data_IF_908891468785
#
_entry.id   IF_908891468785
#
_cell.length_a   1.000
_cell.length_b   1.000
_cell.length_c   1.000
_cell.angle_alpha   90.00
_cell.angle_beta   90.00
_cell.angle_gamma   90.00
#
_symmetry.space_group_name_H-M   'P 1'
#
loop_
_entity.id
_entity.type
_entity.pdbx_description
1 polymer ?
#
# COMPACT_ATOMS: atom_id res chain seq x y z
N UNK A 1 -12.04 -26.92 1.77
CA UNK A 1 -10.84 -27.09 0.97
C UNK A 1 -9.47 -27.08 1.89
N UNK A 2 -8.18 -27.63 1.95
CA UNK A 2 -7.33 -27.28 2.86
C UNK A 2 -6.60 -25.69 2.14
N UNK A 3 -6.09 -25.06 3.17
CA UNK A 3 -5.86 -23.71 2.75
C UNK A 3 -4.30 -24.00 2.67
N UNK A 4 -3.52 -24.58 3.86
CA UNK A 4 -1.26 -25.26 3.70
C UNK A 4 -1.64 -26.20 2.63
N UNK A 5 -0.62 -26.61 1.67
CA UNK A 5 -0.28 -27.42 1.19
C UNK A 5 1.26 -28.15 1.59
N UNK A 6 1.74 -27.23 2.73
CA UNK A 6 3.21 -27.44 2.97
C UNK A 6 4.31 -27.27 2.48
N UNK A 7 4.24 -26.98 1.06
CA UNK A 7 5.58 -27.05 0.39
C UNK A 7 6.19 -25.80 0.66
N UNK A 8 6.37 -24.66 1.68
CA UNK A 8 7.06 -23.63 2.39
C UNK A 8 7.49 -24.05 3.72
N UNK A 9 7.83 -24.95 3.80
CA UNK A 9 7.75 -25.69 5.52
C UNK A 9 9.09 -25.90 5.33
N UNK A 10 9.64 -25.71 3.97
CA UNK A 10 11.71 -26.16 4.03
C UNK A 10 11.90 -24.41 3.95
N UNK A 11 11.13 -23.23 4.21
CA UNK A 11 11.45 -22.06 4.10
C UNK A 11 11.80 -21.42 3.15
N UNK A 12 10.74 -22.15 2.02
CA UNK A 12 10.81 -21.61 0.74
C UNK A 12 9.32 -21.09 0.19
N UNK A 13 9.01 -20.59 -0.76
CA UNK A 13 7.98 -19.80 -1.21
C UNK A 13 7.66 -19.92 -2.91
N UNK A 14 7.22 -19.86 -3.54
CA UNK A 14 6.17 -19.98 -4.59
C UNK A 14 6.25 -18.19 -5.31
N UNK A 15 6.71 -17.97 -6.46
CA UNK A 15 6.44 -16.63 -7.27
C UNK A 15 5.33 -16.86 -8.14
N UNK A 16 5.08 -15.61 -8.57
CA UNK A 16 4.29 -15.17 -9.86
C UNK A 16 4.76 -15.61 -11.34
N UNK A 17 3.99 -16.15 -12.00
CA UNK A 17 4.59 -17.07 -12.95
C UNK A 17 5.39 -17.73 -12.82
N UNK A 18 5.29 -18.76 -11.85
CA UNK A 18 7.14 -19.93 -11.18
C UNK A 18 8.33 -19.14 -10.82
N UNK A 19 9.29 -20.31 -10.28
CA UNK A 19 9.84 -20.03 -9.67
C UNK A 19 9.94 -20.58 -7.99
N UNK A 20 11.01 -20.38 -7.00
CA UNK A 20 11.26 -20.85 -5.93
C UNK A 20 11.93 -19.75 -5.05
N UNK A 21 11.74 -18.85 -3.99
CA UNK A 21 13.01 -18.33 -3.37
C UNK A 21 12.84 -18.18 -1.87
N UNK A 22 13.71 -18.35 -1.45
CA UNK A 22 13.77 -17.90 0.29
C UNK A 22 12.94 -17.02 0.64
N UNK A 23 12.06 -17.76 1.69
CA UNK A 23 10.82 -16.79 2.15
C UNK A 23 11.78 -15.12 2.86
N UNK A 24 13.09 -14.95 3.41
CA UNK A 24 13.67 -13.97 3.87
C UNK A 24 14.56 -13.36 2.70
N UNK A 25 14.08 -13.79 1.18
CA UNK A 25 14.56 -13.19 0.52
C UNK A 25 13.62 -11.42 0.27
N UNK A 26 14.67 -10.35 -0.49
CA UNK A 26 14.39 -9.43 -0.37
C UNK A 26 12.67 -9.16 -1.04
N UNK A 27 12.38 -9.78 -2.41
CA UNK A 27 11.35 -9.66 -2.96
C UNK A 27 9.89 -10.12 -1.60
N UNK A 28 10.41 -10.93 -1.45
CA UNK A 28 9.01 -11.48 -0.24
C UNK A 28 9.04 -10.56 0.55
N UNK A 29 9.94 -9.88 1.27
CA UNK A 29 9.86 -8.92 2.53
C UNK A 29 9.02 -7.58 1.82
N UNK A 30 9.64 -7.03 0.73
CA UNK A 30 8.44 -6.63 0.18
C UNK A 30 7.24 -6.48 0.10
N UNK A 31 6.97 -7.79 -0.74
CA UNK A 31 5.73 -8.43 -0.87
C UNK A 31 4.85 -8.27 -0.13
N UNK A 32 5.53 -8.53 1.45
CA UNK A 32 4.72 -9.06 2.77
C UNK A 32 4.93 -7.29 3.56
N UNK A 33 5.67 -6.27 3.44
CA UNK A 33 5.18 -5.11 3.46
C UNK A 33 4.15 -4.29 2.82
N UNK A 34 3.71 -4.62 1.56
CA UNK A 34 2.99 -4.15 0.68
C UNK A 34 1.54 -5.00 1.24
N UNK A 35 1.18 -6.09 1.62
CA UNK A 35 0.08 -7.00 2.13
C UNK A 35 0.07 -6.45 3.98
N UNK A 36 0.82 -6.02 4.54
CA UNK A 36 0.65 -5.26 5.74
C UNK A 36 0.35 -3.75 5.24
N UNK A 37 0.56 -3.57 4.70
CA UNK A 37 -0.04 -2.08 3.82
C UNK A 37 -1.73 -1.79 3.70
N UNK A 38 -1.56 -3.27 2.88
CA UNK A 38 -3.21 -3.45 2.17
C UNK A 38 -4.09 -3.80 3.38
N UNK A 39 -3.54 -4.70 4.65
CA UNK A 39 -4.16 -4.84 5.72
C UNK A 39 -4.88 -3.37 6.44
N UNK A 40 -3.98 -2.69 6.66
CA UNK A 40 -4.15 -1.39 7.38
C UNK A 40 -5.36 -0.60 6.54
N UNK A 41 -4.85 -0.59 5.51
CA UNK A 41 -6.08 -0.26 4.27
C UNK A 41 -7.22 -0.07 4.57
N UNK A 42 -7.40 -1.64 4.49
CA UNK A 42 -8.77 -2.54 4.33
C UNK A 42 -9.36 -2.33 6.29
N UNK A 43 -8.68 -2.22 7.56
CA UNK A 43 -8.95 -1.69 8.48
C UNK A 43 -9.20 -0.29 8.38
N UNK A 44 -9.17 0.32 8.02
CA UNK A 44 -9.33 2.15 7.46
C UNK A 44 -11.10 1.42 7.06
N UNK A 45 -10.88 1.07 6.20
CA UNK A 45 -11.78 1.19 5.01
C UNK A 45 -13.45 0.43 6.15
N UNK A 46 -12.98 -0.54 6.77
CA UNK A 46 -13.81 -0.99 7.62
C UNK A 46 -14.46 -0.12 9.13
N UNK A 47 -13.64 0.91 8.73
CA UNK A 47 -14.32 2.26 9.85
C UNK A 47 -14.96 3.50 9.04
N UNK A 48 -14.54 3.17 7.90
CA UNK A 48 -15.72 4.34 6.98
C UNK A 48 -17.03 3.90 6.53
N UNK A 49 -18.18 4.61 6.47
CA UNK A 49 -19.63 4.40 5.71
C UNK A 49 -19.26 3.36 4.32
N UNK A 50 -19.94 2.46 4.31
CA UNK A 50 -20.33 1.42 2.92
C UNK A 50 -20.49 1.83 1.88
N UNK A 51 -19.94 1.63 0.78
CA UNK A 51 -20.58 3.01 -0.60
C UNK A 51 -20.42 4.47 -0.35
N UNK A 52 -19.10 4.84 0.42
CA UNK A 52 -19.25 6.05 0.62
C UNK A 52 -17.88 5.96 -0.72
N UNK A 53 -17.34 7.50 -1.01
CA UNK A 53 -16.78 8.15 -1.76
C UNK A 53 -15.29 7.38 -0.78
N UNK A 54 -15.51 7.46 0.00
CA UNK A 54 -13.59 6.96 0.89
C UNK A 54 -13.34 5.56 0.31
N UNK A 55 -14.68 4.98 1.37
CA UNK A 55 -14.59 3.39 1.14
C UNK A 55 -14.25 3.06 -0.41
N UNK A 56 -15.13 3.91 -1.36
CA UNK A 56 -14.64 3.04 -2.40
C UNK A 56 -13.15 3.26 -3.46
N UNK A 57 -12.93 4.37 -2.58
CA UNK A 57 -11.43 4.91 -3.01
C UNK A 57 -10.60 3.56 -2.41
N UNK A 58 -10.76 3.80 -0.82
CA UNK A 58 -9.84 2.52 -0.78
C UNK A 58 -10.18 1.01 -1.12
N UNK A 59 -11.22 0.58 -1.52
CA UNK A 59 -11.37 -0.67 -2.24
C UNK A 59 -10.44 -0.69 -3.34
N UNK A 60 -10.61 0.79 -4.13
CA UNK A 60 -9.30 0.72 -5.48
C UNK A 60 -8.00 0.28 -5.25
N UNK A 61 -7.60 0.98 -4.14
CA UNK A 61 -5.92 1.41 -3.56
C UNK A 61 -6.01 -0.01 -2.60
N UNK A 62 -6.75 -0.86 -2.18
CA UNK A 62 -6.26 -2.40 -1.89
C UNK A 62 -6.31 -3.27 -3.03
N UNK A 63 -7.15 -2.82 -4.24
CA UNK A 63 -6.66 -3.64 -6.04
C UNK A 63 -5.36 -3.31 -6.76
N UNK A 64 -4.61 -2.32 -6.24
CA UNK A 64 -4.17 -1.27 -7.02
C UNK A 64 -2.71 -2.31 -5.94
N UNK A 65 -2.22 -2.44 -4.86
CA UNK A 65 -1.86 -2.92 -4.44
C UNK A 65 -1.74 -4.80 -4.64
N UNK A 66 -2.82 -5.09 -5.01
CA UNK A 66 -2.62 -6.69 -5.43
C UNK A 66 -1.89 -6.30 -6.48
N UNK A 67 -1.96 -5.60 -7.85
CA UNK A 67 -1.52 -5.39 -9.12
C UNK A 67 0.19 -5.31 -8.60
N UNK A 68 0.50 -4.20 -7.77
CA UNK A 68 1.64 -4.03 -6.80
C UNK A 68 2.52 -5.45 -6.36
N UNK A 69 1.80 -6.59 -5.57
CA UNK A 69 2.45 -7.16 -5.21
C UNK A 69 2.66 -8.58 -6.36
N UNK A 70 1.87 -8.81 -7.18
CA UNK A 70 2.35 -9.53 -8.50
C UNK A 70 3.33 -9.03 -9.57
N UNK A 71 3.75 -7.69 -9.37
CA UNK A 71 4.93 -7.10 -10.00
C UNK A 71 5.89 -7.46 -9.20
N UNK A 72 6.01 -7.21 -7.90
CA UNK A 72 7.00 -7.60 -6.94
C UNK A 72 7.30 -8.93 -6.90
N UNK A 73 6.23 -10.24 -7.12
CA UNK A 73 6.57 -11.46 -6.79
C UNK A 73 7.24 -11.73 -8.55
N UNK A 74 7.63 -11.21 -9.27
CA UNK A 74 7.63 -12.06 -10.37
C UNK A 74 9.49 -11.41 -10.88
N UNK A 75 9.76 -12.37 -11.22
CA UNK A 75 11.12 -13.09 -11.21
C UNK A 75 11.51 -12.02 -12.77
N UNK A 76 12.91 -11.28 -12.34
CA UNK A 76 13.52 -10.29 -14.12
C UNK A 76 13.24 -11.02 -14.72
N UNK A 77 13.35 -12.80 -15.16
CA UNK A 77 13.33 -13.41 -16.31
C UNK A 77 11.83 -13.77 -17.15
N UNK A 78 10.73 -13.20 -15.87
CA UNK A 78 9.12 -13.54 -15.98
C UNK A 78 8.66 -12.31 -16.34
N UNK A 79 9.57 -11.31 -16.33
CA UNK A 79 9.02 -9.88 -15.83
C UNK A 79 8.34 -9.00 -17.30
N UNK A 80 8.80 -10.23 -18.49
CA UNK A 80 7.93 -10.25 -20.12
C UNK A 80 6.52 -10.61 -20.14
N UNK A 81 5.93 -11.02 -18.70
CA UNK A 81 4.61 -11.95 -18.98
C UNK A 81 3.67 -10.89 -17.94
N UNK A 82 4.19 -9.86 -17.69
CA UNK A 82 3.15 -9.06 -16.45
C UNK A 82 2.68 -7.81 -17.91
N UNK A 83 1.04 -7.61 -17.50
CA UNK A 83 0.41 -6.69 -18.12
C UNK A 83 0.24 -5.59 -17.34
N UNK A 84 0.14 -4.60 -18.02
CA UNK A 84 -0.75 -3.19 -17.75
C UNK A 84 -1.77 -3.58 -17.05
N UNK A 85 -1.80 -2.73 -15.79
CA UNK A 85 -2.83 -2.50 -15.15
C UNK A 85 -3.86 -3.88 -14.36
N UNK A 86 -2.86 -5.17 -14.34
CA UNK A 86 -3.38 -6.79 -14.00
C UNK A 86 -2.35 -7.16 -12.95
N UNK A 87 -1.19 -6.84 -13.40
CA UNK A 87 0.23 -7.31 -12.81
C UNK A 87 1.54 -6.21 -12.55
N UNK A 88 1.31 -5.16 -13.64
CA UNK A 88 2.19 -3.74 -13.75
C UNK A 88 1.67 -2.62 -13.15
N UNK A 89 2.19 -1.91 -12.23
CA UNK A 89 2.28 -0.67 -11.91
C UNK A 89 2.62 0.80 -12.93
N UNK A 90 1.42 0.94 -12.97
CA UNK A 90 1.13 2.21 -14.27
C UNK A 90 1.26 3.44 -13.98
N UNK A 91 1.63 4.31 -14.70
CA UNK A 91 1.40 6.15 -14.78
C UNK A 91 -0.20 6.25 -14.29
N UNK A 92 -0.85 5.99 -14.94
CA UNK A 92 -2.68 6.35 -14.59
C UNK A 92 -2.81 5.42 -13.33
N UNK A 93 -2.16 4.45 -12.66
CA UNK A 93 -2.33 4.58 -11.06
C UNK A 93 -2.25 4.90 -10.34
N UNK A 94 -0.95 5.80 -10.69
CA UNK A 94 -0.28 6.99 -9.59
C UNK A 94 -0.66 8.20 -9.93
N UNK A 95 -1.74 8.73 -11.34
CA UNK A 95 -2.63 9.61 -11.35
C UNK A 95 -3.64 9.87 -10.79
N UNK A 96 -4.14 8.33 -10.38
CA UNK A 96 -5.36 8.60 -9.57
C UNK A 96 -5.09 8.75 -7.87
N UNK A 97 -3.99 8.57 -7.43
CA UNK A 97 -3.44 8.58 -6.30
C UNK A 97 -3.86 10.44 -5.84
N UNK A 98 -4.33 11.42 -6.21
CA UNK A 98 -4.46 12.37 -5.39
C UNK A 98 -5.90 12.70 -4.80
N UNK A 99 -6.02 13.43 -3.59
CA UNK A 99 -7.56 14.27 -3.31
C UNK A 99 -7.59 15.53 -3.14
N UNK A 100 -8.13 16.69 -3.50
CA UNK A 100 -7.44 17.80 -3.29
C UNK A 100 -8.85 18.25 -1.60
N UNK A 101 -7.54 19.22 -0.75
CA UNK A 101 -8.88 19.30 0.06
C UNK A 101 -8.10 20.22 1.09
N UNK A 102 -8.28 21.34 1.51
CA UNK A 102 -7.88 22.45 2.34
C UNK A 102 -6.96 21.62 3.49
N UNK A 103 -5.86 21.87 3.22
CA UNK A 103 -4.31 21.36 4.17
C UNK A 103 -4.25 22.22 5.23
N UNK A 104 -4.46 21.47 6.56
CA UNK A 104 -3.68 22.16 7.78
C UNK A 104 -2.39 22.82 7.13
N UNK A 105 -2.08 24.08 7.89
CA UNK A 105 -0.81 24.77 7.27
C UNK A 105 0.28 24.07 8.67
N UNK A 106 0.24 23.33 9.45
CA UNK A 106 0.90 23.22 10.29
C UNK A 106 0.88 21.30 10.96
N UNK A 107 1.72 20.87 10.94
CA UNK A 107 1.70 19.03 11.39
C UNK A 107 1.24 19.46 12.79
N UNK A 108 -0.01 17.75 12.55
CA UNK A 108 -1.36 17.39 13.52
C UNK A 108 -0.64 16.67 14.32
N UNK A 109 -1.39 16.51 15.32
CA UNK A 109 -1.45 14.97 16.59
C UNK A 109 -2.44 14.53 15.52
N UNK A 110 -1.86 12.93 15.04
CA UNK A 110 -2.80 12.13 14.45
C UNK A 110 -3.95 11.61 15.79
N UNK A 111 -5.48 11.10 15.21
CA UNK A 111 -5.91 10.54 16.54
C UNK A 111 -7.53 11.30 16.55
N UNK A 112 -8.29 12.02 16.04
CA UNK A 112 -9.20 12.98 16.22
C UNK A 112 -10.30 12.05 16.04
N UNK A 113 -10.19 10.79 14.87
CA UNK A 113 -11.40 10.09 15.16
C UNK A 113 -10.84 8.14 14.40
N UNK A 114 -11.19 7.37 14.59
CA UNK A 114 -10.91 5.89 14.51
C UNK A 114 -10.52 6.01 12.93
N UNK A 115 -10.94 6.55 11.91
CA UNK A 115 -10.74 6.51 10.76
C UNK A 115 -9.73 7.46 10.37
N UNK A 116 -9.65 8.33 11.05
CA UNK A 116 -8.53 9.33 10.81
C UNK A 116 -6.83 8.86 11.71
N UNK A 117 -7.24 7.96 12.36
CA UNK A 117 -6.03 7.09 13.29
C UNK A 117 -5.78 5.59 12.50
N UNK A 118 -6.56 5.49 11.97
CA UNK A 118 -6.45 4.10 11.08
C UNK A 118 -5.58 4.37 10.08
N UNK A 119 -6.16 5.35 8.92
CA UNK A 119 -5.27 6.11 8.20
C UNK A 119 -3.89 6.19 8.22
N UNK A 120 -3.53 7.28 9.70
CA UNK A 120 -1.98 7.56 9.57
C UNK A 120 -1.17 6.50 10.07
N UNK A 121 -2.12 5.28 10.62
CA UNK A 121 -1.32 3.95 11.12
C UNK A 121 -1.06 3.56 9.07
N UNK A 122 -2.01 3.34 8.42
CA UNK A 122 -1.70 2.92 7.24
C UNK A 122 -0.74 3.60 6.43
N UNK A 123 -0.75 4.73 6.63
CA UNK A 123 0.44 5.95 5.83
C UNK A 123 1.65 5.36 6.85
N UNK A 124 2.32 5.26 7.63
CA UNK A 124 3.59 4.91 7.97
C UNK A 124 3.82 3.25 7.28
N UNK A 125 2.52 2.48 7.80
CA UNK A 125 3.38 1.29 6.90
C UNK A 125 3.51 1.43 5.91
N UNK A 126 2.57 2.11 5.22
CA UNK A 126 3.41 2.43 3.31
C UNK A 126 4.30 3.07 3.28
N UNK A 127 4.64 3.57 4.29
CA UNK A 127 6.28 4.30 4.28
C UNK A 127 7.31 3.39 4.48
N UNK A 128 7.22 2.57 5.59
CA UNK A 128 7.78 1.45 5.67
C UNK A 128 7.68 0.54 4.43
N UNK A 129 6.76 0.36 3.51
CA UNK A 129 6.77 -0.61 2.33
C UNK A 129 7.94 -0.02 1.72
N UNK A 130 7.75 1.62 1.05
CA UNK A 130 8.26 2.33 0.11
C UNK A 130 9.72 2.15 0.82
N UNK A 131 10.05 1.84 1.69
CA UNK A 131 11.86 2.37 1.82
C UNK A 131 12.29 0.47 1.96
N UNK A 132 11.37 -0.49 2.25
CA UNK A 132 11.94 -2.02 1.84
C UNK A 132 11.66 -1.83 0.38
N UNK A 133 11.04 -1.55 -0.49
CA UNK A 133 11.01 -1.81 -1.82
C UNK A 133 12.00 -0.77 -2.93
N UNK A 134 12.79 0.36 -2.10
CA UNK A 134 14.12 1.19 -2.46
C UNK A 134 15.17 0.21 -2.22
N UNK A 135 15.01 -0.78 -1.20
CA UNK A 135 16.22 -1.36 -1.35
C UNK A 135 16.49 -2.76 -2.15
N UNK A 136 15.12 -2.61 -2.44
CA UNK A 136 14.90 -4.09 -3.36
C UNK A 136 15.27 -3.94 -5.23
N UNK A 137 15.08 -2.72 -5.47
CA UNK A 137 15.38 -1.61 -6.99
C UNK A 137 14.97 -2.79 -8.40
N UNK A 138 13.85 -2.08 -8.47
CA UNK A 138 13.41 -3.42 -9.80
C UNK A 138 13.12 -2.33 -10.88
N UNK A 139 14.07 -2.99 -11.70
CA UNK A 139 14.57 -1.74 -13.10
C UNK A 139 13.28 -1.79 -13.49
N UNK A 140 12.95 -0.73 -14.05
CA UNK A 140 12.03 0.17 -14.99
C UNK A 140 10.42 0.11 -14.14
N UNK A 141 10.50 -0.50 -13.25
CA UNK A 141 9.61 -0.48 -11.98
C UNK A 141 8.67 0.97 -11.42
N UNK A 142 7.56 1.20 -11.65
CA UNK A 142 7.14 2.38 -10.78
C UNK A 142 6.57 1.92 -9.26
N UNK A 143 6.66 0.84 -8.55
CA UNK A 143 6.65 0.48 -7.29
C UNK A 143 6.67 1.71 -6.35
N UNK A 144 8.21 1.59 -6.20
CA UNK A 144 8.51 3.38 -5.39
C UNK A 144 7.28 4.10 -5.62
N UNK A 145 7.43 4.71 -6.89
CA UNK A 145 6.48 5.80 -6.99
C UNK A 145 5.10 5.92 -6.56
N UNK A 146 4.67 4.37 -6.83
CA UNK A 146 3.26 4.32 -6.30
C UNK A 146 3.29 4.53 -4.81
N UNK A 147 4.39 3.44 -3.97
CA UNK A 147 4.20 3.96 -2.09
C UNK A 147 4.40 4.98 -2.01
N UNK A 148 4.91 5.54 -2.48
CA UNK A 148 5.45 7.29 -2.34
C UNK A 148 4.19 8.33 -2.49
N UNK A 149 3.71 7.88 -3.61
CA UNK A 149 2.36 8.68 -3.69
C UNK A 149 0.84 7.95 -2.74
N UNK A 150 1.09 6.93 -2.54
CA UNK A 150 0.23 6.01 -1.84
C UNK A 150 0.00 6.65 -0.21
N UNK A 151 1.46 7.01 0.10
CA UNK A 151 1.53 7.80 1.84
C UNK A 151 1.20 8.75 1.69
N UNK A 152 1.60 10.10 0.97
CA UNK A 152 0.62 11.49 0.80
C UNK A 152 -0.94 11.13 0.41
N UNK A 153 -1.17 10.59 0.04
CA UNK A 153 -2.92 10.16 -0.12
C UNK A 153 -3.63 9.64 0.82
N UNK A 154 -2.79 8.84 1.77
CA UNK A 154 -3.11 8.38 3.13
C UNK A 154 -3.07 9.51 3.96
N UNK A 155 -2.06 10.44 3.91
CA UNK A 155 -2.14 11.48 4.30
C UNK A 155 -2.90 12.76 4.69
N UNK A 156 -3.68 12.92 3.70
CA UNK A 156 -4.26 13.37 2.93
C UNK A 156 -5.62 13.27 3.10
N UNK A 157 -6.16 11.97 3.18
CA UNK A 157 -7.38 11.25 3.87
C UNK A 157 -7.65 11.33 5.08
N UNK A 158 -6.65 11.44 5.85
CA UNK A 158 -6.91 10.94 7.78
C UNK A 158 -7.37 12.73 8.01
N UNK A 159 -6.24 13.73 7.22
CA UNK A 159 -6.82 15.12 7.21
C UNK A 159 -8.42 15.18 6.62
N UNK A 160 -8.63 14.72 5.61
CA UNK A 160 -9.88 14.66 5.24
C UNK A 160 -10.84 14.26 6.19
N UNK A 161 -10.77 13.12 7.01
CA UNK A 161 -11.55 12.23 7.97
C UNK A 161 -11.62 13.12 9.14
N UNK A 162 -10.52 14.03 9.08
CA UNK A 162 -10.57 14.87 10.96
C UNK A 162 -11.78 16.12 10.62
N UNK A 163 -11.83 16.36 9.46
CA UNK A 163 -12.38 17.62 9.32
C UNK A 163 -11.67 18.78 9.43
N UNK A 164 -12.45 19.78 10.12
CA UNK A 164 -11.80 21.45 10.83
C UNK A 164 -11.44 20.57 12.26
N UNK A 165 -11.44 19.44 12.59
CA UNK A 165 -11.37 19.17 14.44
C UNK A 165 -9.43 18.85 14.22
N UNK A 166 -8.85 19.06 13.31
CA UNK A 166 -7.56 18.65 13.47
C UNK A 166 -6.94 19.36 14.49
N UNK A 167 -6.09 18.49 15.46
CA UNK A 167 -4.78 19.40 16.28
C UNK A 167 -3.58 19.74 16.17
N UNK A 168 -2.95 21.27 16.03
CA UNK A 168 -1.61 21.18 15.97
C UNK A 168 -0.30 20.56 16.83
N UNK A 169 0.12 20.20 16.12
CA UNK A 169 1.36 19.26 16.94
C UNK A 169 2.02 20.15 17.56
N UNK A 170 2.71 21.09 17.53
CA UNK A 170 3.41 22.42 18.33
C UNK A 170 2.11 23.45 19.28
N UNK A 171 2.39 23.11 20.65
CA UNK A 171 1.23 23.53 21.57
C UNK A 171 2.15 25.26 21.52
N UNK A 172 1.81 26.81 21.01
CA UNK A 172 2.20 28.00 21.05
C UNK A 172 2.06 28.06 22.99
#
# INVERSE_FOLDING_TARGET
MKIYTRAGDDGTTGLYFGGRVDKSSDPIEVNGAVDEAQACLGWARSLSETGSPINELLIQLERDLWVLMAEVATLPENRHKLKPEQSLVTQSMIDRLSLEIEMPKEFVVPGENQLSAALDVARTVIRRAERTAVGYAIENSLVVHYLNRLSDLAWTMARWAEGPMHRPARVR
#
